data_IF_549115936510
#
_entry.id   IF_549115936510
#
_cell.length_a   1.000
_cell.length_b   1.000
_cell.length_c   1.000
_cell.angle_alpha   90.00
_cell.angle_beta   90.00
_cell.angle_gamma   90.00
#
_symmetry.space_group_name_H-M   'P 1'
#
loop_
_entity.id
_entity.type
_entity.pdbx_description
1 polymer ?
#
# COMPACT_ATOMS: atom_id res chain seq x y z
N UNK A 1 45.20 31.57 24.58
CA UNK A 1 45.32 30.81 23.57
C UNK A 1 45.30 31.20 22.23
N UNK A 2 46.64 30.63 21.60
CA UNK A 2 47.05 31.45 20.16
C UNK A 2 46.18 31.51 19.07
N UNK A 3 45.88 32.03 18.29
CA UNK A 3 45.36 31.79 17.03
C UNK A 3 45.14 30.81 15.95
N UNK A 4 45.62 30.24 16.19
CA UNK A 4 46.01 28.41 15.80
C UNK A 4 44.65 27.55 16.22
N UNK A 5 44.73 27.54 17.65
CA UNK A 5 43.81 26.95 18.41
C UNK A 5 42.51 26.76 18.52
N UNK A 6 42.52 28.25 18.35
CA UNK A 6 41.70 28.90 17.52
C UNK A 6 40.53 28.14 16.41
N UNK A 7 41.44 28.09 15.59
CA UNK A 7 41.10 27.68 14.39
C UNK A 7 40.77 25.99 14.52
N UNK A 8 41.89 25.46 14.75
CA UNK A 8 41.33 23.79 15.17
C UNK A 8 40.09 23.67 15.81
N UNK A 9 39.62 24.74 17.15
CA UNK A 9 38.23 24.50 17.92
C UNK A 9 37.50 24.40 16.78
N UNK A 10 37.31 25.45 15.95
CA UNK A 10 36.24 25.87 14.90
C UNK A 10 36.47 24.78 14.14
N UNK A 11 37.05 24.32 13.45
CA UNK A 11 37.60 23.54 12.67
C UNK A 11 36.40 21.58 13.38
N UNK A 12 37.14 21.78 14.29
CA UNK A 12 36.56 20.03 15.14
C UNK A 12 34.99 20.63 15.52
N UNK A 13 34.81 21.53 16.03
CA UNK A 13 33.32 21.57 16.13
C UNK A 13 32.28 21.52 14.89
N UNK A 14 32.85 21.92 13.77
CA UNK A 14 31.91 22.26 12.41
C UNK A 14 32.56 21.00 12.07
N UNK A 15 33.31 19.83 11.69
CA UNK A 15 33.52 18.43 11.67
C UNK A 15 32.46 17.67 12.37
N UNK A 16 32.21 18.02 14.09
CA UNK A 16 31.36 16.99 14.61
C UNK A 16 29.88 17.68 14.41
N UNK A 17 29.39 19.04 14.34
CA UNK A 17 28.02 19.61 13.68
C UNK A 17 27.53 18.92 12.58
N UNK A 18 28.54 18.62 11.43
CA UNK A 18 28.03 17.99 9.98
C UNK A 18 27.93 16.66 10.48
N UNK A 19 28.80 15.97 11.19
CA UNK A 19 28.99 14.77 11.38
C UNK A 19 27.42 14.24 12.16
N UNK A 20 26.79 14.94 13.13
CA UNK A 20 25.46 14.82 13.90
C UNK A 20 24.02 15.26 12.76
N UNK A 21 24.47 16.04 11.72
CA UNK A 21 23.72 16.61 11.28
C UNK A 21 23.44 15.36 9.88
N UNK A 22 24.26 14.67 9.65
CA UNK A 22 23.93 13.64 8.55
C UNK A 22 23.75 12.45 8.98
N UNK A 23 24.15 12.08 10.46
CA UNK A 23 23.50 11.24 11.60
C UNK A 23 22.23 11.16 11.46
N UNK A 24 21.38 12.83 11.90
CA UNK A 24 20.14 12.66 12.10
C UNK A 24 19.18 12.56 10.66
N UNK A 25 19.97 12.87 9.82
CA UNK A 25 18.79 13.01 8.30
C UNK A 25 18.84 11.35 7.67
N UNK A 26 19.99 10.89 7.90
CA UNK A 26 20.15 9.63 7.83
C UNK A 26 19.17 8.47 8.41
N UNK A 27 18.85 9.17 9.68
CA UNK A 27 18.10 8.39 10.94
C UNK A 27 16.71 8.77 10.37
N UNK A 28 16.23 10.09 9.96
CA UNK A 28 15.33 10.63 9.49
C UNK A 28 14.20 9.88 8.48
N UNK A 29 15.64 10.00 7.10
CA UNK A 29 15.13 8.63 6.24
C UNK A 29 15.06 7.69 6.29
N UNK A 30 15.40 6.99 7.26
CA UNK A 30 15.35 5.42 7.34
C UNK A 30 14.13 5.37 8.49
N UNK A 31 13.43 6.14 8.89
CA UNK A 31 12.36 6.55 9.84
C UNK A 31 11.27 6.45 8.69
N UNK A 32 11.26 7.07 7.82
CA UNK A 32 10.42 7.40 6.35
C UNK A 32 10.50 6.08 5.28
N UNK A 33 11.44 5.63 5.46
CA UNK A 33 11.33 4.33 4.46
C UNK A 33 10.88 3.28 5.19
N UNK A 34 10.97 3.26 6.59
CA UNK A 34 10.33 2.09 7.60
C UNK A 34 8.99 2.54 7.56
N UNK A 35 8.61 3.49 7.74
CA UNK A 35 7.35 3.73 7.88
C UNK A 35 6.07 3.71 6.41
N UNK A 36 7.27 4.25 4.94
CA UNK A 36 6.47 3.50 3.69
C UNK A 36 6.03 1.90 3.61
N UNK A 37 7.64 1.38 3.87
CA UNK A 37 7.84 -0.24 3.80
C UNK A 37 6.04 -0.71 4.81
N UNK A 38 5.91 -0.26 5.66
CA UNK A 38 4.94 -0.68 6.49
C UNK A 38 3.53 -0.48 5.93
N UNK A 39 3.14 0.93 5.74
CA UNK A 39 1.99 1.03 4.89
C UNK A 39 1.58 0.45 3.57
N UNK A 40 2.58 0.14 3.18
CA UNK A 40 3.01 -0.49 1.49
C UNK A 40 2.28 -2.10 2.21
N UNK A 41 2.73 -2.39 3.03
CA UNK A 41 2.53 -3.87 3.45
C UNK A 41 1.50 -3.84 3.93
N UNK A 42 0.52 -2.85 4.73
CA UNK A 42 -1.30 -2.80 4.62
C UNK A 42 -1.55 -2.78 3.18
N UNK A 43 -1.72 -2.02 2.46
CA UNK A 43 -1.98 -2.64 1.37
C UNK A 43 -1.95 -3.85 0.58
N UNK A 44 -0.54 -4.60 0.54
CA UNK A 44 -0.69 -5.34 0.52
C UNK A 44 -1.38 -6.97 0.87
N UNK A 45 -1.61 -6.86 1.78
CA UNK A 45 -1.89 -7.74 2.81
C UNK A 45 -3.69 -7.91 2.59
N UNK A 46 -3.96 -6.35 2.41
CA UNK A 46 -5.71 -6.29 2.40
C UNK A 46 -5.95 -6.92 1.12
N UNK A 47 -4.80 -6.66 -0.47
CA UNK A 47 -5.70 -7.29 -1.20
C UNK A 47 -5.15 -8.64 -1.59
N UNK A 48 -4.02 -9.23 -1.06
CA UNK A 48 -3.79 -10.64 -0.66
C UNK A 48 -4.75 -11.20 0.09
N UNK A 49 -5.55 -10.45 0.94
CA UNK A 49 -6.84 -11.04 1.36
C UNK A 49 -8.17 -10.81 0.85
N UNK A 50 -8.56 -10.03 0.07
CA UNK A 50 -9.31 -10.04 -1.09
C UNK A 50 -9.43 -11.07 -2.04
N UNK A 51 -8.05 -11.27 -2.59
CA UNK A 51 -7.55 -12.15 -3.40
C UNK A 51 -8.41 -13.44 -3.24
N UNK A 52 -7.78 -14.04 -1.62
CA UNK A 52 -8.03 -14.92 -0.98
C UNK A 52 -9.46 -15.57 -0.79
N UNK A 53 -9.92 -14.25 -0.64
CA UNK A 53 -11.22 -14.03 0.15
C UNK A 53 -12.25 -14.59 -1.18
N UNK A 54 -12.03 -13.86 -2.49
CA UNK A 54 -12.86 -14.02 -3.67
C UNK A 54 -12.62 -15.61 -3.81
N UNK A 55 -11.54 -15.89 -4.37
CA UNK A 55 -11.56 -18.02 -4.38
C UNK A 55 -12.58 -18.38 -3.54
N UNK A 56 -11.97 -18.35 -2.26
CA UNK A 56 -12.72 -19.10 -1.36
C UNK A 56 -14.26 -19.39 -1.53
N UNK A 57 -14.81 -17.83 -1.52
CA UNK A 57 -16.36 -17.30 -2.09
C UNK A 57 -16.62 -18.24 -3.35
N UNK A 58 -15.50 -17.95 -4.45
CA UNK A 58 -15.80 -18.89 -5.66
C UNK A 58 -16.19 -20.62 -5.26
N UNK A 59 -15.10 -20.93 -4.71
CA UNK A 59 -15.08 -22.51 -4.24
C UNK A 59 -16.35 -22.98 -3.42
N UNK A 60 -16.93 -21.67 -2.56
CA UNK A 60 -17.77 -22.39 -1.74
C UNK A 60 -19.36 -21.52 -2.31
N UNK A 61 -19.43 -21.33 -3.64
CA UNK A 61 -20.83 -20.74 -4.16
C UNK A 61 -21.12 -19.89 -3.84
N UNK A 62 -20.71 -18.77 -3.07
CA UNK A 62 -20.71 -17.78 -2.48
C UNK A 62 -21.55 -17.05 -1.84
N UNK A 63 -21.55 -18.38 -0.97
CA UNK A 63 -22.16 -18.30 0.65
C UNK A 63 -22.22 -17.08 1.63
N UNK A 64 -20.74 -16.62 1.47
CA UNK A 64 -20.92 -15.16 2.19
C UNK A 64 -20.14 -14.52 1.68
N UNK A 65 -21.14 -13.45 0.20
CA UNK A 65 -20.89 -12.39 -0.05
C UNK A 65 -20.69 -11.15 0.06
N UNK A 66 -21.27 -10.78 1.52
CA UNK A 66 -20.58 -9.87 2.12
C UNK A 66 -19.49 -9.63 2.76
N UNK A 67 -18.63 -11.19 2.72
CA UNK A 67 -17.46 -10.58 3.27
C UNK A 67 -16.60 -10.47 2.02
N UNK A 68 -16.62 -10.63 0.76
CA UNK A 68 -16.23 -9.84 -0.39
C UNK A 68 -16.12 -8.50 -0.34
N UNK A 69 -17.54 -7.91 -0.09
CA UNK A 69 -17.41 -6.45 0.21
C UNK A 69 -16.55 -5.61 0.86
N UNK A 70 -16.68 -6.53 2.33
CA UNK A 70 -16.00 -6.27 3.37
C UNK A 70 -14.18 -5.87 2.91
N UNK A 71 -13.95 -7.22 2.71
CA UNK A 71 -12.53 -6.86 1.72
C UNK A 71 -12.36 -5.42 0.71
N UNK A 72 -13.03 -5.38 0.08
CA UNK A 72 -13.02 -4.47 -0.54
C UNK A 72 -12.99 -3.06 0.24
N UNK A 73 -13.46 -2.36 1.19
CA UNK A 73 -13.83 -1.59 2.04
C UNK A 73 -12.44 -1.19 2.60
N UNK A 74 -11.97 -2.72 3.04
CA UNK A 74 -10.74 -2.70 3.96
C UNK A 74 -9.87 -2.34 3.20
N UNK A 75 -9.49 -2.75 1.71
CA UNK A 75 -8.79 -2.49 0.91
C UNK A 75 -8.63 -0.86 0.13
N UNK A 76 -9.88 -0.18 0.36
CA UNK A 76 -10.07 0.95 0.47
C UNK A 76 -9.52 2.04 1.54
N UNK A 77 -10.21 1.51 2.51
CA UNK A 77 -9.72 2.12 3.59
C UNK A 77 -7.97 2.04 4.11
N UNK A 78 -6.96 1.11 3.14
CA UNK A 78 -5.33 1.33 3.78
C UNK A 78 -5.07 2.40 2.66
N UNK A 79 -5.71 2.22 1.24
CA UNK A 79 -5.47 3.37 0.16
C UNK A 79 -5.61 4.74 0.88
N UNK A 80 -6.48 4.65 1.13
CA UNK A 80 -6.68 6.31 1.83
C UNK A 80 -6.10 6.61 2.78
N UNK A 81 -5.93 5.36 3.98
CA UNK A 81 -5.17 5.58 5.25
C UNK A 81 -3.55 6.33 4.15
N UNK A 82 -3.18 5.46 3.49
CA UNK A 82 -1.82 5.95 2.35
C UNK A 82 -1.61 7.22 2.25
N UNK A 83 -3.11 7.60 1.48
CA UNK A 83 -3.13 9.00 0.49
C UNK A 83 -2.92 10.11 1.76
N UNK A 84 -3.75 9.66 2.38
CA UNK A 84 -3.81 11.01 3.87
C UNK A 84 -2.26 11.01 4.28
N UNK A 85 -1.73 9.86 4.44
CA UNK A 85 -0.26 10.02 5.04
C UNK A 85 1.10 10.42 4.05
N UNK A 86 0.71 10.27 2.67
CA UNK A 86 1.82 10.53 1.69
C UNK A 86 1.90 12.13 1.42
N UNK A 87 3.68 12.40 1.29
CA UNK A 87 3.63 13.78 1.19
C UNK A 87 4.13 13.64 -0.10
N UNK A 88 4.75 12.32 -1.24
CA UNK A 88 5.16 12.03 -2.51
C UNK A 88 4.59 12.44 -3.59
N UNK A 89 4.14 13.23 -4.37
CA UNK A 89 3.05 13.73 -5.15
C UNK A 89 3.03 12.65 -6.36
N UNK A 90 3.84 12.04 -6.62
CA UNK A 90 4.25 11.05 -7.84
C UNK A 90 3.67 9.41 -7.02
N UNK A 91 4.29 9.32 -5.47
CA UNK A 91 3.44 8.44 -4.72
C UNK A 91 1.90 8.43 -4.55
N UNK A 92 1.07 9.98 -4.79
CA UNK A 92 -0.03 9.46 -4.19
C UNK A 92 -0.66 9.41 -5.80
N UNK A 93 0.05 10.04 -6.63
CA UNK A 93 -0.82 9.31 -8.19
C UNK A 93 -1.08 8.24 -8.19
N UNK A 94 0.08 7.57 -8.19
CA UNK A 94 -0.18 5.73 -7.94
C UNK A 94 -1.26 5.90 -7.10
N UNK A 95 -1.35 5.92 -5.80
CA UNK A 95 -2.63 5.69 -4.81
C UNK A 95 -4.04 6.03 -5.26
N UNK A 96 -3.79 7.27 -6.36
CA UNK A 96 -5.09 8.21 -6.63
C UNK A 96 -5.78 6.60 -7.74
N UNK A 97 -4.46 6.13 -8.69
CA UNK A 97 -5.04 5.16 -9.98
C UNK A 97 -5.17 4.19 -9.53
N UNK A 98 -4.70 3.31 -8.28
CA UNK A 98 -5.40 2.09 -7.43
C UNK A 98 -6.55 2.83 -6.81
N UNK A 99 -7.00 3.78 -5.99
CA UNK A 99 -8.10 3.86 -5.38
C UNK A 99 -9.42 3.94 -6.54
N UNK A 100 -9.29 4.88 -7.66
CA UNK A 100 -10.12 4.52 -8.88
C UNK A 100 -10.25 3.26 -9.62
N UNK A 101 -9.27 2.50 -9.63
CA UNK A 101 -9.90 1.07 -10.02
C UNK A 101 -10.61 0.11 -9.21
N UNK A 102 -10.05 0.21 -7.44
CA UNK A 102 -10.71 -0.25 -6.69
C UNK A 102 -12.59 0.13 -6.55
N UNK A 103 -12.30 1.58 -6.86
CA UNK A 103 -13.91 2.33 -6.54
C UNK A 103 -14.52 1.14 -7.77
N UNK A 104 -14.65 0.86 -8.32
CA UNK A 104 -15.22 0.22 -9.58
C UNK A 104 -16.31 -1.34 -9.10
N UNK A 105 -15.66 -1.61 -7.94
CA UNK A 105 -15.85 -2.99 -7.42
C UNK A 105 -16.77 -2.32 -6.16
N UNK A 106 -16.87 -1.45 -5.70
CA UNK A 106 -17.90 -0.77 -4.53
C UNK A 106 -19.28 -0.97 -4.49
N UNK A 107 -19.48 -1.86 -3.70
CA UNK A 107 -20.96 -2.46 -3.88
C UNK A 107 -21.52 -1.52 -2.15
N UNK A 108 -22.79 -0.33 -3.10
CA UNK A 108 -23.68 0.05 -2.16
C UNK A 108 -23.07 1.44 -1.76
N UNK A 109 -23.76 2.16 -0.92
CA UNK A 109 -23.19 3.51 -0.67
C UNK A 109 -22.22 3.53 0.00
N UNK A 110 -21.17 3.06 0.31
CA UNK A 110 -20.09 2.64 0.84
C UNK A 110 -20.32 2.46 3.03
N UNK A 111 -21.99 2.19 3.52
CA UNK A 111 -21.93 1.89 4.38
C UNK A 111 -22.08 -0.01 4.38
N UNK A 112 -21.79 -0.39 5.67
CA UNK A 112 -21.01 -1.65 5.84
C UNK A 112 -22.58 -2.44 6.05
N UNK A 113 -23.18 -2.60 4.59
CA UNK A 113 -24.69 -3.74 4.87
C UNK A 113 -24.27 -5.23 5.72
N UNK A 114 -24.72 -5.48 6.75
CA UNK A 114 -24.93 -6.82 7.23
C UNK A 114 -25.13 -7.55 6.47
N UNK A 115 -25.79 -7.45 5.10
CA UNK A 115 -26.47 -8.61 4.33
C UNK A 115 -26.91 -8.04 3.37
N UNK A 116 -25.22 -8.13 2.24
CA UNK A 116 -25.06 -8.21 1.16
C UNK A 116 -25.77 -9.32 0.06
N UNK A 117 -26.28 -8.98 -1.26
CA UNK A 117 -26.57 -10.27 -2.26
C UNK A 117 -26.17 -9.61 -3.56
N UNK A 118 -24.83 -9.95 -3.57
CA UNK A 118 -24.38 -10.02 -5.29
C UNK A 118 -25.07 -10.12 -6.46
N UNK A 119 -25.47 -9.82 -7.53
CA UNK A 119 -25.73 -9.72 -9.05
C UNK A 119 -24.73 -10.65 -9.48
N UNK A 120 -24.90 -11.08 -10.68
CA UNK A 120 -24.13 -12.30 -11.23
C UNK A 120 -23.37 -11.50 -11.88
N UNK A 121 -23.62 -9.77 -12.20
CA UNK A 121 -22.30 -9.09 -13.04
C UNK A 121 -21.52 -8.75 -11.71
N UNK A 122 -21.68 -8.91 -10.65
CA UNK A 122 -20.94 -8.15 -9.55
C UNK A 122 -19.98 -9.37 -9.58
N UNK A 123 -20.82 -10.18 -9.22
CA UNK A 123 -19.98 -11.94 -8.76
C UNK A 123 -18.82 -12.13 -10.06
N UNK A 124 -18.98 -11.70 -11.45
CA UNK A 124 -18.75 -12.05 -12.65
C UNK A 124 -17.20 -10.92 -12.07
N UNK A 125 -17.34 -9.65 -12.04
CA UNK A 125 -16.89 -8.76 -12.00
C UNK A 125 -15.42 -8.91 -10.53
N UNK A 126 -16.06 -9.53 -9.59
CA UNK A 126 -15.23 -9.78 -8.32
C UNK A 126 -14.45 -11.17 -8.71
N UNK A 127 -14.75 -11.98 -9.63
CA UNK A 127 -13.87 -13.08 -10.39
C UNK A 127 -12.66 -13.08 -11.17
N UNK A 128 -12.93 -12.00 -12.12
CA UNK A 128 -12.44 -11.06 -13.10
C UNK A 128 -10.79 -10.72 -12.46
N UNK A 129 -11.36 -9.51 -10.97
CA UNK A 129 -10.66 -8.99 -10.09
C UNK A 129 -9.39 -9.85 -9.26
N UNK A 130 -10.40 -11.32 -8.66
CA UNK A 130 -9.55 -12.01 -7.73
C UNK A 130 -8.53 -13.13 -8.97
N UNK A 131 -8.93 -13.38 -10.00
CA UNK A 131 -8.03 -13.85 -11.19
C UNK A 131 -6.77 -12.75 -11.62
N UNK A 132 -7.34 -10.92 -11.54
CA UNK A 132 -5.96 -10.48 -11.88
C UNK A 132 -5.25 -10.33 -10.97
N UNK A 133 -5.86 -9.88 -9.47
CA UNK A 133 -5.24 -9.81 -8.06
C UNK A 133 -3.77 -11.37 -7.91
N UNK A 134 -4.33 -12.49 -8.47
CA UNK A 134 -3.45 -13.97 -8.52
C UNK A 134 -2.87 -13.85 -9.33
N UNK A 135 -2.96 -13.17 -11.05
CA UNK A 135 -2.15 -13.41 -11.63
C UNK A 135 -0.89 -12.46 -11.79
N UNK A 136 -0.78 -11.03 -10.68
CA UNK A 136 -0.43 -10.01 -10.57
C UNK A 136 0.69 -10.52 -9.58
N UNK A 137 0.08 -11.08 -8.70
CA UNK A 137 0.89 -12.24 -7.05
C UNK A 137 0.80 -11.50 -6.15
N UNK A 138 -0.64 -10.53 -6.37
CA UNK A 138 -1.39 -10.13 -4.97
C UNK A 138 -1.61 -11.15 -4.40
N UNK A 139 -1.10 -12.50 -3.58
CA UNK A 139 -1.15 -13.49 -3.17
C UNK A 139 -0.14 -13.83 -1.68
N UNK A 140 -0.83 -14.81 -1.07
CA UNK A 140 -0.29 -15.12 0.82
C UNK A 140 0.79 -16.67 -0.25
N UNK A 141 0.12 -17.10 -1.67
CA UNK A 141 1.68 -17.96 -2.26
C UNK A 141 2.77 -17.73 -2.57
N UNK A 142 2.40 -16.46 -3.16
CA UNK A 142 3.88 -15.73 -3.40
C UNK A 142 5.10 -15.48 -2.75
N UNK A 143 5.16 -15.76 -1.56
CA UNK A 143 6.14 -16.17 -0.96
C UNK A 143 6.97 -15.18 -0.25
N UNK A 144 7.05 -13.81 -1.48
CA UNK A 144 7.89 -12.93 -0.95
C UNK A 144 6.93 -11.57 -0.98
N UNK A 145 6.77 -11.01 0.32
CA UNK A 145 6.13 -9.52 0.33
C UNK A 145 7.29 -8.68 0.05
N UNK A 146 7.52 -8.33 -0.74
CA UNK A 146 8.70 -7.27 -0.91
C UNK A 146 7.58 -5.72 -1.32
N UNK A 147 8.17 -4.83 -0.14
CA UNK A 147 7.31 -3.37 0.14
C UNK A 147 8.08 -2.33 -0.38
N UNK A 148 9.36 -2.54 -0.95
CA UNK A 148 10.04 -1.36 -1.37
C UNK A 148 9.23 -0.75 -2.23
N UNK A 149 9.50 1.03 -2.68
CA UNK A 149 8.47 1.47 -3.73
C UNK A 149 8.68 1.04 -4.88
N UNK A 150 9.67 1.21 -5.26
CA UNK A 150 10.11 0.67 -6.82
C UNK A 150 9.15 -0.95 -7.07
N UNK A 151 9.39 -1.61 -6.31
CA UNK A 151 9.03 -3.09 -7.12
C UNK A 151 7.33 -3.22 -6.38
N UNK A 152 6.34 -2.60 -5.34
CA UNK A 152 5.56 -2.65 -4.89
C UNK A 152 4.97 -1.48 -5.74
N UNK A 153 5.44 -0.18 -6.33
CA UNK A 153 4.42 0.69 -7.10
C UNK A 153 4.64 -0.21 -8.68
N UNK A 154 5.71 -0.24 -9.10
CA UNK A 154 5.48 -1.20 -10.43
C UNK A 154 4.63 -2.26 -10.37
N UNK A 155 4.58 -3.11 -9.39
CA UNK A 155 3.30 -4.11 -9.44
C UNK A 155 1.55 -3.53 -8.96
N UNK A 156 1.99 -2.40 -8.45
CA UNK A 156 -0.03 -1.65 -8.27
C UNK A 156 0.20 -1.07 -9.66
N UNK A 157 0.77 -0.25 -10.66
CA UNK A 157 0.87 -0.26 -12.13
C UNK A 157 0.45 -1.29 -12.84
N UNK A 158 1.10 -2.54 -12.76
CA UNK A 158 0.56 -3.37 -13.03
C UNK A 158 -1.02 -3.89 -13.13
N UNK A 159 -1.42 -3.66 -11.75
CA UNK A 159 -2.45 -3.78 -11.21
C UNK A 159 -3.82 -3.14 -12.33
N UNK A 160 -3.07 -1.75 -12.22
CA UNK A 160 -4.21 -0.57 -12.47
C UNK A 160 -3.94 -0.61 -14.36
N UNK A 161 -2.72 -0.68 -14.96
CA UNK A 161 -3.01 -0.92 -16.10
C UNK A 161 -3.73 -2.13 -16.89
N UNK A 162 -4.42 -1.70 -18.41
CA UNK A 162 -5.55 -2.59 -18.61
C UNK A 162 -6.77 -2.57 -17.79
N UNK A 163 -7.68 -1.71 -17.48
CA UNK A 163 -8.69 -1.54 -17.53
C UNK A 163 -9.66 -0.36 -18.58
#
# INVERSE_FOLDING_TARGET
MRKLDWIKVILVVSLLGNCYLFLNQKRDNRKQEIRDELLNGYIYRDLAQLEATIHDQQDHNWKNETLVVQKIDDTMDSIIMRLGMERDNDKQTVFWKLHDYMKKFVVGDGTLALDITLDDRQRADYISLGEKLRSKGWSFKSGIIDTNWDIFSSKLEELVRES
#
